data_IF_042070265640
#
_entry.id   IF_042070265640
#
_cell.length_a   1.000
_cell.length_b   1.000
_cell.length_c   1.000
_cell.angle_alpha   90.00
_cell.angle_beta   90.00
_cell.angle_gamma   90.00
#
_symmetry.space_group_name_H-M   'P 1'
#
loop_
_entity.id
_entity.type
_entity.pdbx_description
1 polymer ?
#
# COMPACT_ATOMS: atom_id res chain seq x y z
N UNK A 1 -20.41 -0.10 -3.73
CA UNK A 1 -19.40 0.48 -4.18
C UNK A 1 -18.94 1.35 -2.69
N UNK A 2 -18.29 0.94 -2.44
CA UNK A 2 -16.95 2.08 -1.13
C UNK A 2 -16.21 2.78 -1.88
N UNK A 3 -15.56 3.59 -0.55
CA UNK A 3 -14.56 4.45 -0.92
C UNK A 3 -13.14 3.46 -1.47
N UNK A 4 -13.55 2.43 -0.46
CA UNK A 4 -12.37 1.58 -0.90
C UNK A 4 -12.39 0.83 -2.55
N UNK A 5 -13.46 0.61 -2.95
CA UNK A 5 -13.77 0.14 -4.41
C UNK A 5 -12.99 0.65 -5.35
N UNK A 6 -13.34 1.89 -5.52
CA UNK A 6 -13.33 3.48 -5.84
C UNK A 6 -11.42 3.25 -5.64
N UNK A 7 -10.27 3.00 -5.16
CA UNK A 7 -9.16 3.21 -4.76
C UNK A 7 -8.70 1.73 -5.52
N UNK A 8 -9.06 0.72 -4.96
CA UNK A 8 -8.87 -0.56 -5.98
C UNK A 8 -8.84 -0.54 -7.46
N UNK A 9 -9.76 0.23 -7.70
CA UNK A 9 -9.90 0.73 -9.16
C UNK A 9 -8.93 1.08 -9.59
N UNK A 10 -8.85 2.51 -8.74
CA UNK A 10 -7.54 3.32 -9.48
C UNK A 10 -6.09 2.39 -9.20
N UNK A 11 -5.84 1.91 -8.71
CA UNK A 11 -4.70 1.04 -8.24
C UNK A 11 -4.53 -0.45 -9.40
N UNK A 12 -5.92 -0.72 -9.25
CA UNK A 12 -5.91 -1.68 -10.64
C UNK A 12 -5.37 -0.95 -11.89
N UNK A 13 -6.16 0.10 -12.33
CA UNK A 13 -5.81 1.00 -13.76
C UNK A 13 -3.61 1.27 -13.43
N UNK A 14 -4.07 1.95 -12.61
CA UNK A 14 -2.11 1.99 -12.74
C UNK A 14 -1.30 0.97 -12.67
N UNK A 15 -2.08 0.25 -12.16
CA UNK A 15 -0.62 -1.40 -12.64
C UNK A 15 -0.85 -1.94 -14.07
N UNK A 16 -1.46 -1.81 -14.62
CA UNK A 16 -1.77 -1.65 -16.37
C UNK A 16 -0.53 -0.99 -17.02
N UNK A 17 0.07 0.31 -16.34
CA UNK A 17 0.82 0.74 -17.04
C UNK A 17 2.12 -0.03 -17.64
N UNK A 18 2.68 0.24 -18.30
CA UNK A 18 4.12 -0.27 -18.51
C UNK A 18 5.36 -0.43 -17.75
N UNK A 19 4.92 1.42 -17.20
CA UNK A 19 6.17 1.86 -16.13
C UNK A 19 6.61 1.38 -14.97
N UNK A 20 5.20 0.61 -14.21
CA UNK A 20 4.72 0.51 -12.94
C UNK A 20 5.08 -1.03 -12.81
N UNK A 21 6.09 -1.36 -12.21
CA UNK A 21 6.00 -2.92 -11.95
C UNK A 21 4.96 -3.68 -11.13
N UNK A 22 4.37 -3.31 -10.23
CA UNK A 22 3.51 -3.05 -9.29
C UNK A 22 2.51 -2.09 -8.33
N UNK A 23 1.67 -2.27 -7.91
CA UNK A 23 0.97 -1.57 -7.41
C UNK A 23 0.29 -2.03 -6.28
N UNK A 24 1.09 -1.74 -4.60
CA UNK A 24 0.80 -1.97 -3.44
C UNK A 24 -0.38 -0.95 -2.38
N UNK A 25 -1.65 -1.12 -2.40
CA UNK A 25 -2.66 -0.20 -1.20
C UNK A 25 -2.57 -0.86 0.28
N UNK A 26 -2.01 -0.62 1.01
CA UNK A 26 -2.14 -0.07 2.34
C UNK A 26 -3.50 0.86 3.08
N UNK A 27 -4.57 -0.37 3.48
CA UNK A 27 -5.73 0.41 4.01
C UNK A 27 -5.64 0.19 5.32
N UNK A 28 -5.66 1.22 6.58
CA UNK A 28 -5.62 0.90 7.65
C UNK A 28 -6.95 2.20 8.04
N UNK A 29 -8.04 0.75 8.62
CA UNK A 29 -9.00 1.24 8.73
C UNK A 29 -9.61 1.66 10.41
N UNK A 30 -10.29 2.63 11.09
CA UNK A 30 -10.82 3.07 11.96
C UNK A 30 -10.70 2.29 13.41
N UNK A 31 -11.19 1.09 12.93
CA UNK A 31 -11.38 -0.05 14.07
C UNK A 31 -9.56 -0.88 14.56
N UNK A 32 -9.23 0.02 13.42
CA UNK A 32 -7.86 -0.76 13.64
C UNK A 32 -7.28 -2.02 12.87
N UNK A 33 -8.30 -2.59 11.90
CA UNK A 33 -7.99 -3.49 10.41
C UNK A 33 -6.85 -3.16 9.80
N UNK A 34 -6.07 -3.55 8.90
CA UNK A 34 -5.34 -3.42 8.35
C UNK A 34 -5.54 -4.48 7.16
N UNK A 35 -6.16 -4.08 5.84
CA UNK A 35 -6.06 -4.48 4.02
C UNK A 35 -4.82 -4.20 3.64
N UNK A 36 -4.44 -4.99 2.84
CA UNK A 36 -3.36 -4.84 1.36
C UNK A 36 -4.10 -5.24 0.28
N UNK A 37 -3.89 -4.52 -0.59
CA UNK A 37 -4.12 -4.61 -1.92
C UNK A 37 -3.36 -4.63 -3.13
N UNK A 38 -3.50 -5.70 -3.54
CA UNK A 38 -2.00 -5.91 -4.85
C UNK A 38 -2.22 -5.94 -6.04
N UNK A 39 -1.89 -5.61 -6.88
CA UNK A 39 -1.81 -4.75 -8.33
C UNK A 39 -0.80 -5.54 -9.33
N UNK A 40 -0.75 -5.96 -10.18
CA UNK A 40 0.23 -5.83 -11.19
C UNK A 40 1.33 -6.74 -10.76
N UNK A 41 1.41 -7.93 -9.68
CA UNK A 41 2.21 -8.68 -9.06
C UNK A 41 2.47 -9.29 -9.65
N UNK A 42 3.92 -9.83 -10.21
CA UNK A 42 4.27 -10.97 -11.29
C UNK A 42 4.35 -11.94 -10.25
N UNK A 43 4.75 -11.88 -8.66
CA UNK A 43 5.22 -13.37 -8.19
C UNK A 43 4.58 -13.27 -6.64
N UNK A 44 4.96 -13.63 -5.75
CA UNK A 44 5.07 -13.50 -4.62
C UNK A 44 6.64 -12.93 -3.46
N UNK A 45 7.63 -13.24 -4.01
CA UNK A 45 8.73 -12.44 -4.12
C UNK A 45 8.59 -10.92 -4.10
N UNK A 46 8.15 -10.80 -5.06
CA UNK A 46 7.65 -9.24 -5.89
C UNK A 46 6.53 -8.82 -4.43
N UNK A 47 5.88 -9.24 -4.31
CA UNK A 47 5.00 -8.84 -3.42
C UNK A 47 5.20 -8.71 -1.94
N UNK A 48 6.14 -10.02 -1.24
CA UNK A 48 6.55 -9.99 0.11
C UNK A 48 7.49 -8.34 0.05
N UNK A 49 8.62 -8.34 -1.04
CA UNK A 49 9.74 -7.16 -1.04
C UNK A 49 8.83 -5.99 -1.30
N UNK A 50 7.93 -5.76 -2.02
CA UNK A 50 7.19 -4.14 -1.49
C UNK A 50 6.32 -4.24 -1.06
N UNK A 51 6.11 -5.17 -0.11
CA UNK A 51 5.50 -5.18 1.33
C UNK A 51 5.50 -4.68 2.39
N UNK A 52 7.35 -5.04 2.57
CA UNK A 52 8.57 -4.44 3.44
C UNK A 52 9.00 -3.04 3.55
N UNK A 53 8.98 -2.89 1.66
CA UNK A 53 9.22 -1.85 1.55
C UNK A 53 8.09 -0.50 2.13
N UNK A 54 6.84 -0.75 1.91
CA UNK A 54 5.36 -0.20 2.59
C UNK A 54 5.83 0.12 4.21
N UNK A 55 5.67 -0.85 4.70
CA UNK A 55 5.40 -1.31 6.21
C UNK A 55 7.03 -0.12 6.65
N UNK A 56 7.98 -0.01 6.08
CA UNK A 56 9.26 0.74 6.37
C UNK A 56 8.87 2.52 5.96
N UNK A 57 8.20 2.35 5.11
CA UNK A 57 7.87 4.13 4.86
C UNK A 57 7.01 4.52 6.04
N UNK A 58 5.61 3.61 6.07
CA UNK A 58 5.04 3.94 7.46
C UNK A 58 5.52 3.88 8.38
N UNK A 59 6.72 2.76 9.33
CA UNK A 59 7.23 3.34 9.86
C UNK A 59 7.98 4.28 10.25
N UNK A 60 8.40 4.76 9.52
CA UNK A 60 9.53 5.92 9.58
C UNK A 60 8.45 7.40 9.51
N UNK A 61 7.37 7.32 8.90
CA UNK A 61 6.81 8.40 8.58
C UNK A 61 6.00 8.69 10.05
N UNK A 62 5.55 7.62 10.93
CA UNK A 62 5.10 7.36 12.19
C UNK A 62 6.20 7.59 13.29
N UNK A 63 7.36 7.39 12.90
CA UNK A 63 8.21 7.96 13.67
C UNK A 63 8.88 9.61 14.11
N UNK A 64 8.75 9.84 12.58
CA UNK A 64 8.59 11.54 12.36
C UNK A 64 7.75 11.88 13.00
N UNK A 65 6.83 11.68 12.96
CA UNK A 65 5.31 12.33 13.77
C UNK A 65 5.55 12.08 15.10
N UNK A 66 5.65 10.90 15.54
CA UNK A 66 6.31 10.67 17.05
C UNK A 66 7.18 11.90 17.60
N UNK A 67 8.40 11.82 16.81
CA UNK A 67 9.50 12.96 17.30
C UNK A 67 9.43 14.60 17.18
N UNK A 68 8.11 14.57 16.23
CA UNK A 68 7.51 16.04 15.95
C UNK A 68 6.64 16.21 17.05
N UNK A 69 6.34 15.62 18.37
CA UNK A 69 4.85 15.55 18.81
C UNK A 69 5.78 15.45 20.16
N UNK A 70 6.99 15.48 20.53
CA UNK A 70 7.90 15.45 21.66
C UNK A 70 8.39 16.76 21.71
#
# INVERSE_FOLDING_TARGET
>A
MTDVDILEGVAHHASRHDEISAVITVYLFADGDVRIGEHGVMNSHQTVGLLGRAAEVICRALEKESAGAA
#
